data_IF_178230431641
#
_entry.id   IF_178230431641
#
_cell.length_a   1.000
_cell.length_b   1.000
_cell.length_c   1.000
_cell.angle_alpha   90.00
_cell.angle_beta   90.00
_cell.angle_gamma   90.00
#
_symmetry.space_group_name_H-M   'P 1'
#
loop_
_entity.id
_entity.type
_entity.pdbx_description
1 polymer ?
#
# COMPACT_ATOMS: atom_id res chain seq x y z
N UNK A 1 20.08 -10.18 8.59
CA UNK A 1 18.86 -11.18 9.42
C UNK A 1 17.63 -10.42 9.93
N UNK A 2 17.54 -9.04 10.34
CA UNK A 2 16.28 -8.12 10.52
C UNK A 2 15.61 -7.65 9.79
N UNK A 3 15.97 -7.70 8.66
CA UNK A 3 15.11 -7.55 6.98
C UNK A 3 14.03 -8.90 7.01
N UNK A 4 14.90 -9.52 7.04
CA UNK A 4 14.39 -11.38 6.30
C UNK A 4 12.98 -11.37 6.93
N UNK A 5 12.80 -11.13 7.82
CA UNK A 5 12.10 -11.14 9.34
C UNK A 5 10.63 -10.37 8.74
N UNK A 6 10.81 -8.80 8.70
CA UNK A 6 10.38 -8.16 8.12
C UNK A 6 9.68 -8.64 6.49
N UNK A 7 10.54 -8.79 5.71
CA UNK A 7 9.56 -9.06 4.65
C UNK A 7 8.82 -10.95 4.74
N UNK A 8 9.37 -11.50 5.15
CA UNK A 8 8.10 -12.98 5.97
C UNK A 8 6.80 -12.39 6.69
N UNK A 9 7.23 -11.25 7.63
CA UNK A 9 6.16 -10.83 8.12
C UNK A 9 5.31 -10.04 6.76
N UNK A 10 5.82 -9.64 6.25
CA UNK A 10 5.00 -8.66 5.06
C UNK A 10 4.17 -10.39 4.37
N UNK A 11 4.46 -10.90 4.35
CA UNK A 11 4.29 -12.35 2.68
C UNK A 11 3.26 -12.82 4.15
N UNK A 12 3.34 -13.20 5.03
CA UNK A 12 1.95 -13.02 6.09
C UNK A 12 1.12 -12.68 6.08
N UNK A 13 0.98 -11.27 6.15
CA UNK A 13 -0.09 -9.86 6.31
C UNK A 13 -0.74 -10.30 4.86
N UNK A 14 0.05 -10.52 3.87
CA UNK A 14 -0.48 -10.68 2.39
C UNK A 14 -1.53 -11.91 2.34
N UNK A 15 -1.13 -13.00 2.29
CA UNK A 15 -2.09 -14.15 2.49
C UNK A 15 -2.94 -14.00 3.69
N UNK A 16 -3.11 -13.36 4.36
CA UNK A 16 -4.08 -13.30 5.32
C UNK A 16 -4.84 -12.29 4.34
N UNK A 17 -4.77 -10.94 4.39
CA UNK A 17 -5.49 -10.36 3.59
C UNK A 17 -6.44 -10.56 2.17
N UNK A 18 -5.62 -11.64 1.45
CA UNK A 18 -6.22 -12.17 -0.13
C UNK A 18 -7.02 -13.27 0.42
N UNK A 19 -7.27 -13.67 1.89
CA UNK A 19 -7.92 -14.89 2.39
C UNK A 19 -9.65 -14.17 2.62
N UNK A 20 -9.96 -12.96 2.79
CA UNK A 20 -10.50 -11.44 3.87
C UNK A 20 -11.26 -10.38 2.73
N UNK A 21 -11.37 -11.14 1.42
CA UNK A 21 -11.64 -9.45 0.80
C UNK A 21 -12.31 -10.30 -0.58
N UNK A 22 -13.29 -10.22 -0.48
CA UNK A 22 -14.67 -10.28 -1.77
C UNK A 22 -15.10 -9.08 -2.56
N UNK A 23 -14.98 -8.13 -2.58
CA UNK A 23 -15.40 -6.99 -3.02
C UNK A 23 -14.01 -6.62 -3.70
N UNK A 24 -13.86 -6.17 -4.84
CA UNK A 24 -12.71 -5.37 -6.16
C UNK A 24 -12.16 -4.07 -5.48
N UNK A 25 -13.26 -3.13 -4.97
CA UNK A 25 -12.88 -2.22 -4.40
C UNK A 25 -12.15 -2.47 -3.35
N UNK A 26 -12.27 -2.92 -2.05
CA UNK A 26 -12.02 -3.31 -0.90
C UNK A 26 -10.33 -4.31 -1.35
N UNK A 27 -10.52 -4.59 -2.42
CA UNK A 27 -9.30 -5.59 -2.57
C UNK A 27 -8.09 -4.13 -2.98
N UNK A 28 -8.59 -3.52 -3.95
CA UNK A 28 -7.67 -2.37 -4.29
C UNK A 28 -7.29 -1.62 -3.05
N UNK A 29 -7.59 -1.35 -2.39
CA UNK A 29 -7.10 -1.02 -0.93
C UNK A 29 -6.56 -1.88 -0.19
N UNK A 30 -6.42 -2.98 -0.36
CA UNK A 30 -5.58 -4.24 0.40
C UNK A 30 -4.51 -4.09 -0.22
N UNK A 31 -4.29 -4.15 -1.53
CA UNK A 31 -3.57 -4.56 -2.24
C UNK A 31 -2.28 -3.61 -2.11
N UNK A 32 -3.19 -1.88 -2.40
CA UNK A 32 -2.03 -1.32 -2.68
C UNK A 32 -1.61 -0.27 -0.97
N UNK A 33 -2.12 -0.67 -0.02
CA UNK A 33 -1.15 -0.81 1.44
C UNK A 33 -0.25 -2.02 1.26
N UNK A 34 -0.63 -2.68 1.47
CA UNK A 34 0.34 -3.83 0.92
C UNK A 34 1.67 -3.47 -0.02
N UNK A 35 1.43 -3.46 -0.81
CA UNK A 35 2.25 -2.80 -1.71
C UNK A 35 3.51 -1.07 -1.27
N UNK A 36 2.55 -0.43 -0.42
CA UNK A 36 3.44 0.83 -0.15
C UNK A 36 4.00 0.10 1.10
N UNK A 37 3.71 -0.78 1.85
CA UNK A 37 4.28 -0.96 3.37
C UNK A 37 5.70 -2.23 2.76
N UNK A 38 5.32 -2.58 1.27
CA UNK A 38 6.45 -3.47 1.01
C UNK A 38 8.10 -2.18 0.27
N UNK A 39 7.65 -1.21 -0.24
CA UNK A 39 7.81 -0.21 -0.63
C UNK A 39 8.61 0.71 0.35
N UNK A 40 8.29 0.95 1.46
CA UNK A 40 8.48 1.70 3.00
C UNK A 40 10.15 0.82 3.49
N UNK A 41 9.63 -0.66 3.40
CA UNK A 41 10.23 -1.99 3.93
C UNK A 41 11.52 -1.98 3.12
N UNK A 42 11.70 -1.81 1.86
CA UNK A 42 12.13 -2.36 0.39
C UNK A 42 13.39 -0.55 0.80
N UNK A 43 12.92 0.52 1.04
CA UNK A 43 13.65 1.66 1.89
C UNK A 43 14.82 1.51 3.10
N UNK A 44 14.29 0.63 3.80
CA UNK A 44 15.41 0.27 4.66
C UNK A 44 16.30 -0.42 4.63
N UNK A 45 16.04 -1.33 4.06
CA UNK A 45 16.98 -2.31 3.40
C UNK A 45 18.10 -1.57 2.22
N UNK A 46 17.48 -0.30 1.91
CA UNK A 46 18.32 0.29 0.23
C UNK A 46 19.18 1.39 1.27
N UNK A 47 20.53 1.79 0.67
CA UNK A 47 21.40 3.14 1.58
C UNK A 47 21.28 3.89 0.64
N UNK A 48 21.77 5.38 1.09
CA UNK A 48 22.19 6.73 0.33
C UNK A 48 20.31 7.17 0.17
N UNK A 49 21.17 7.83 -0.81
CA UNK A 49 19.37 8.52 -1.38
C UNK A 49 18.49 7.76 -2.26
N UNK A 50 18.35 6.50 -2.35
CA UNK A 50 17.01 5.37 -2.64
C UNK A 50 16.14 5.16 -1.74
N UNK A 51 16.84 5.31 -0.26
CA UNK A 51 15.76 4.67 0.86
C UNK A 51 14.87 6.26 0.94
N UNK A 52 15.40 7.51 0.95
CA UNK A 52 14.68 8.45 1.00
C UNK A 52 13.36 8.71 -0.04
N UNK A 53 13.67 7.99 -1.55
CA UNK A 53 12.77 8.15 -2.41
C UNK A 53 11.96 7.04 -2.48
N UNK A 54 12.42 5.91 -1.60
CA UNK A 54 11.43 5.08 -1.96
C UNK A 54 10.39 5.27 -0.69
N UNK A 55 10.60 5.88 0.48
CA UNK A 55 9.77 6.29 1.80
C UNK A 55 8.58 7.37 0.97
N UNK A 56 9.40 8.33 0.36
CA UNK A 56 8.24 9.24 -0.50
C UNK A 56 7.46 8.58 -1.20
N UNK A 57 7.83 7.48 -2.77
CA UNK A 57 7.50 6.84 -3.17
C UNK A 57 6.12 5.86 -2.90
N UNK A 58 6.74 5.19 -1.48
CA UNK A 58 5.70 3.96 -0.91
C UNK A 58 4.59 5.11 -0.43
N UNK A 59 4.95 6.05 0.36
CA UNK A 59 3.56 7.30 1.28
C UNK A 59 3.47 7.47 0.03
N UNK A 60 3.38 8.00 -0.99
CA UNK A 60 2.71 8.42 -2.22
C UNK A 60 1.87 7.79 -2.46
N UNK A 61 1.92 6.55 -2.92
CA UNK A 61 1.84 5.38 -3.32
C UNK A 61 -0.03 5.03 -2.65
N UNK A 62 0.95 4.72 -0.90
CA UNK A 62 -0.69 4.52 -0.15
C UNK A 62 -1.67 5.80 -0.20
N UNK A 63 -1.38 6.54 -0.64
CA UNK A 63 -2.00 8.16 -0.38
C UNK A 63 -3.11 7.67 -1.65
N UNK A 64 -2.30 7.49 -2.61
CA UNK A 64 -3.03 7.80 -4.31
C UNK A 64 -3.66 6.56 -4.12
N UNK A 65 -3.75 5.46 -3.54
CA UNK A 65 -4.67 4.21 -3.31
C UNK A 65 -5.93 4.24 -2.65
N UNK A 66 -5.55 4.94 -1.69
CA UNK A 66 -6.51 5.44 -0.65
C UNK A 66 -7.42 6.51 -1.59
N UNK A 67 -7.26 7.55 -2.13
CA UNK A 67 -7.97 8.93 -3.22
C UNK A 67 -8.54 7.92 -3.96
N UNK A 68 -8.00 6.94 -4.66
CA UNK A 68 -8.62 5.89 -5.93
C UNK A 68 -10.32 5.23 -5.19
N UNK A 69 -9.34 4.49 -4.09
CA UNK A 69 -10.71 3.89 -3.13
C UNK A 69 -11.85 4.88 -2.32
N UNK A 70 -11.30 5.91 -2.39
CA UNK A 70 -12.85 7.07 -1.92
C UNK A 70 -13.17 7.60 -2.80
N UNK A 71 -12.77 7.93 -4.01
CA UNK A 71 -13.34 8.00 -5.59
C UNK A 71 -14.43 7.22 -5.77
N UNK A 72 -13.82 5.88 -5.75
CA UNK A 72 -14.77 4.86 -5.78
C UNK A 72 -15.99 4.62 -5.31
N UNK A 73 -15.71 4.77 -3.61
CA UNK A 73 -16.71 4.46 -2.99
C UNK A 73 -18.00 5.92 -2.91
N UNK A 74 -17.07 6.78 -2.99
CA UNK A 74 -17.95 7.82 -3.08
C UNK A 74 -18.47 8.30 -4.53
N UNK A 75 -18.99 7.64 -5.56
CA UNK A 75 -19.11 8.48 -6.65
C UNK A 75 -19.89 10.00 -6.79
N UNK A 76 -19.95 10.80 -5.70
CA UNK A 76 -21.27 12.02 -5.75
C UNK A 76 -20.20 13.42 -4.85
N UNK A 77 -19.44 13.60 -5.47
CA UNK A 77 -18.89 14.95 -5.08
C UNK A 77 -18.26 15.63 -6.88
N UNK A 78 -19.11 15.39 -7.43
CA UNK A 78 -18.64 16.09 -8.87
C UNK A 78 -20.25 16.24 -9.92
N UNK A 79 -21.47 16.70 -9.16
CA UNK A 79 -22.44 17.43 -9.73
C UNK A 79 -23.27 18.34 -8.99
N UNK A 80 -22.27 19.31 -8.01
CA UNK A 80 -23.15 20.62 -7.77
C UNK A 80 -22.03 21.60 -7.68
N UNK A 81 -21.43 22.07 -8.40
CA UNK A 81 -20.83 23.47 -8.40
C UNK A 81 -20.90 24.06 -10.07
#
# INVERSE_FOLDING_TARGET
QFFTLLILTDVIILLISFRYTEEYSKLIRNTGFIIATILIRLSFSAEGFLNIILILTGVGFALLILQIFNAMENPKLDSTA
#
